data_IF_546816720361
#
_entry.id   IF_546816720361
#
_cell.length_a   1.000
_cell.length_b   1.000
_cell.length_c   1.000
_cell.angle_alpha   90.00
_cell.angle_beta   90.00
_cell.angle_gamma   90.00
#
_symmetry.space_group_name_H-M   'P 1'
#
loop_
_entity.id
_entity.type
_entity.pdbx_description
1 polymer ?
#
# COMPACT_ATOMS: atom_id res chain seq x y z
N UNK A 1 -2.52 12.66 17.81
CA UNK A 1 -3.05 11.30 18.73
C UNK A 1 -2.00 10.15 17.05
N UNK A 2 -1.02 9.74 18.01
CA UNK A 2 -0.56 8.28 17.28
C UNK A 2 -1.10 7.06 17.08
N UNK A 3 -1.36 6.84 15.70
CA UNK A 3 -2.41 6.06 14.91
C UNK A 3 -1.20 4.64 14.29
N UNK A 4 -0.95 3.58 14.67
CA UNK A 4 -0.30 2.48 14.26
C UNK A 4 -1.32 1.54 12.91
N UNK A 5 -0.82 1.45 11.91
CA UNK A 5 -1.52 1.15 10.96
C UNK A 5 -0.80 -0.07 10.42
N UNK A 6 -1.59 -1.73 10.28
CA UNK A 6 -1.44 -3.06 10.32
C UNK A 6 -1.34 -3.24 8.83
N UNK A 7 -0.64 -3.99 8.36
CA UNK A 7 -0.79 -4.64 7.05
C UNK A 7 -2.04 -4.87 6.22
N UNK A 8 -3.17 -4.83 6.87
CA UNK A 8 -4.46 -5.49 6.63
C UNK A 8 -5.07 -4.46 6.18
N UNK A 9 -5.16 -3.08 6.75
CA UNK A 9 -5.54 -1.67 6.43
C UNK A 9 -4.79 -1.54 4.92
N UNK A 10 -3.63 -1.41 4.80
CA UNK A 10 -2.71 -0.99 3.73
C UNK A 10 -3.25 -1.92 2.88
N UNK A 11 -3.25 -3.20 2.32
CA UNK A 11 -4.10 -4.37 1.64
C UNK A 11 -5.18 -3.93 1.32
N UNK A 12 -5.99 -3.68 1.90
CA UNK A 12 -7.55 -3.55 1.99
C UNK A 12 -7.43 -1.90 1.03
N UNK A 13 -6.60 -0.96 1.26
CA UNK A 13 -7.14 0.15 0.25
C UNK A 13 -6.28 0.32 -1.01
N UNK A 14 -4.92 -0.84 -0.79
CA UNK A 14 -4.39 -0.80 -2.45
C UNK A 14 -4.87 -1.95 -3.11
N UNK A 15 -5.72 -3.27 -2.92
CA UNK A 15 -6.62 -3.79 -3.57
C UNK A 15 -7.74 -3.65 -3.86
N UNK A 16 -8.18 -2.41 -3.66
CA UNK A 16 -9.66 -1.98 -3.57
C UNK A 16 -11.01 -2.74 -3.05
N UNK A 17 -10.39 -3.51 -1.92
CA UNK A 17 -11.55 -4.59 -1.45
C UNK A 17 -12.51 -4.45 -0.51
N UNK A 18 -13.49 -4.68 -1.27
CA UNK A 18 -14.91 -4.42 -1.34
C UNK A 18 -15.30 -5.41 0.05
N UNK A 19 -15.60 -5.24 1.13
CA UNK A 19 -16.56 -3.97 1.58
C UNK A 19 -15.19 -3.01 2.65
N UNK A 20 -14.43 -3.37 2.72
CA UNK A 20 -13.47 -2.80 3.89
C UNK A 20 -12.70 -1.74 3.17
N UNK A 21 -12.77 -1.28 1.94
CA UNK A 21 -12.14 -0.60 1.13
C UNK A 21 -12.74 1.01 1.72
N UNK A 22 -13.92 1.23 2.06
CA UNK A 22 -14.20 2.48 2.09
C UNK A 22 -13.57 3.11 3.45
N UNK A 23 -13.83 2.14 4.21
CA UNK A 23 -13.18 2.54 6.64
C UNK A 23 -11.88 2.61 6.15
N UNK A 24 -11.33 1.54 5.65
CA UNK A 24 -9.43 1.52 5.83
C UNK A 24 -9.32 3.19 4.90
N UNK A 25 -9.55 3.72 3.78
CA UNK A 25 -9.54 4.45 3.18
C UNK A 25 -9.29 5.89 4.18
N UNK A 26 -10.80 5.96 4.79
CA UNK A 26 -11.20 7.11 5.80
C UNK A 26 -10.19 6.93 6.78
N UNK A 27 -9.32 5.80 7.31
CA UNK A 27 -8.60 6.25 8.12
C UNK A 27 -6.84 6.09 7.54
N UNK A 28 -6.74 5.79 6.12
CA UNK A 28 -5.78 6.24 5.85
C UNK A 28 -5.28 7.87 5.48
N UNK A 29 -6.86 8.56 5.16
CA UNK A 29 -7.00 9.97 4.80
C UNK A 29 -6.78 10.94 5.81
N UNK A 30 -6.42 10.39 6.87
CA UNK A 30 -6.16 11.21 8.32
C UNK A 30 -4.98 11.29 8.59
N UNK A 31 -3.75 11.25 7.52
CA UNK A 31 -2.63 11.31 7.47
C UNK A 31 -2.46 13.06 7.76
N UNK A 32 -3.25 13.64 6.65
CA UNK A 32 -3.44 15.49 6.25
C UNK A 32 -3.69 15.75 7.47
N UNK A 33 -4.30 15.23 8.05
CA UNK A 33 -4.38 15.84 9.77
C UNK A 33 -3.71 16.09 10.78
N UNK A 34 -2.98 17.61 11.08
CA UNK A 34 -1.93 17.27 12.03
C UNK A 34 -2.39 17.06 13.57
N UNK A 35 -3.65 16.37 13.35
CA UNK A 35 -3.90 15.91 15.00
C UNK A 35 -3.51 14.54 14.96
N UNK A 36 -3.38 13.74 13.99
CA UNK A 36 -2.59 12.35 14.06
C UNK A 36 -1.48 12.50 13.48
N UNK A 37 -1.15 11.25 13.73
CA UNK A 37 0.94 10.82 13.69
C UNK A 37 0.38 9.17 13.13
N UNK A 38 0.06 9.04 11.46
CA UNK A 38 0.20 7.63 10.94
C UNK A 38 1.54 7.21 11.13
N UNK A 39 1.26 5.57 11.28
CA UNK A 39 2.85 5.17 11.25
C UNK A 39 2.74 3.78 11.36
N UNK A 40 3.50 3.13 10.84
CA UNK A 40 3.41 1.38 10.14
C UNK A 40 5.28 1.00 10.50
N UNK A 41 5.06 -0.27 10.38
CA UNK A 41 6.41 -1.22 10.66
C UNK A 41 6.76 -1.45 9.39
N UNK A 42 8.13 -1.78 8.96
CA UNK A 42 9.12 -2.33 7.66
C UNK A 42 8.23 -3.49 7.49
N UNK A 43 8.06 -4.31 8.43
CA UNK A 43 7.16 -6.05 8.27
C UNK A 43 5.73 -5.74 7.65
N UNK A 44 5.06 -4.66 8.09
CA UNK A 44 3.57 -4.29 7.52
C UNK A 44 4.09 -3.84 6.47
N UNK A 45 4.31 -3.18 5.52
CA UNK A 45 5.00 -2.68 4.68
C UNK A 45 5.11 -3.53 3.69
N UNK A 46 6.31 -4.65 4.29
CA UNK A 46 6.63 -6.07 3.22
C UNK A 46 5.46 -6.84 3.21
N UNK A 47 4.27 -7.15 3.49
CA UNK A 47 3.54 -8.05 3.86
C UNK A 47 2.51 -7.10 2.71
N UNK A 48 2.41 -5.89 2.82
CA UNK A 48 1.50 -5.62 1.94
C UNK A 48 1.87 -5.18 0.69
N UNK A 49 3.15 -5.24 0.70
CA UNK A 49 3.89 -5.02 -0.89
C UNK A 49 3.74 -6.36 -1.48
N UNK A 50 3.89 -7.83 -0.66
CA UNK A 50 3.83 -9.27 -1.06
C UNK A 50 2.43 -9.42 -1.85
N UNK A 51 1.24 -8.98 -0.81
CA UNK A 51 -0.63 -8.98 -0.87
C UNK A 51 -1.04 -8.16 -1.90
N UNK A 52 -0.23 -6.81 -2.65
CA UNK A 52 -0.94 -5.99 -3.35
C UNK A 52 -1.09 -6.47 -4.37
N UNK A 53 -2.09 -6.33 -5.22
CA UNK A 53 -2.05 -6.96 -6.94
C UNK A 53 -1.59 -5.62 -7.61
N UNK A 54 -0.76 -4.81 -7.58
CA UNK A 54 -0.30 -3.86 -8.19
C UNK A 54 0.73 -3.97 -8.38
N UNK A 55 0.57 -4.03 -9.65
CA UNK A 55 2.24 -4.73 -11.15
C UNK A 55 3.16 -3.63 -10.66
N UNK A 56 4.27 -4.10 -9.84
CA UNK A 56 5.21 -3.49 -9.77
C UNK A 56 6.93 -4.11 -10.27
N UNK A 57 6.91 -3.59 -11.69
CA UNK A 57 7.78 -4.06 -12.55
C UNK A 57 9.15 -3.35 -11.91
N UNK A 58 9.78 -4.74 -11.92
CA UNK A 58 11.27 -4.58 -11.23
C UNK A 58 12.14 -4.30 -12.22
N UNK A 59 13.57 -3.67 -12.44
CA UNK A 59 14.11 -3.28 -13.10
C UNK A 59 14.80 -4.07 -14.25
N UNK A 60 14.72 -5.52 -13.94
CA UNK A 60 14.51 -6.65 -15.03
C UNK A 60 13.41 -6.59 -16.10
N UNK A 61 12.05 -6.91 -15.23
CA UNK A 61 10.78 -7.20 -16.04
C UNK A 61 10.68 -5.53 -16.87
N UNK A 62 11.08 -4.29 -16.39
CA UNK A 62 11.11 -3.08 -17.45
C UNK A 62 11.84 -3.10 -18.47
N UNK A 63 13.32 -3.63 -18.26
CA UNK A 63 14.06 -3.49 -19.46
C UNK A 63 13.67 -4.75 -20.23
N UNK A 64 13.11 -6.03 -19.81
CA UNK A 64 13.11 -6.85 -20.66
C UNK A 64 11.01 -6.21 -21.42
N UNK A 65 10.63 -6.16 -21.27
CA UNK A 65 8.86 -5.61 -21.46
C UNK A 65 9.17 -4.02 -22.83
N UNK A 66 10.16 -3.18 -22.09
CA UNK A 66 10.21 -1.92 -22.07
C UNK A 66 11.58 -1.61 -23.40
N UNK A 67 12.67 -1.46 -23.07
CA UNK A 67 13.95 -1.45 -23.16
C UNK A 67 14.56 -2.71 -24.43
N UNK A 68 14.25 -4.29 -24.66
CA UNK A 68 14.68 -5.25 -25.03
C UNK A 68 14.26 -5.52 -26.00
N UNK A 69 12.85 -5.02 -26.52
CA UNK A 69 12.56 -5.72 -27.86
C UNK A 69 13.58 -5.57 -28.87
N UNK A 70 13.88 -6.77 -29.36
CA UNK A 70 14.15 -7.39 -30.53
C UNK A 70 12.99 -8.05 -31.42
#
# INVERSE_FOLDING_TARGET
>A
MNLFIDANIIVAVLNKEYPLFSLAARIMSLQDDKRFSIYTSPLCLAIAFYFAEIEVFNCLHFFETYLSKK
#
